data_IF_565439154562
#
_entry.id   IF_565439154562
#
_cell.length_a   1.000
_cell.length_b   1.000
_cell.length_c   1.000
_cell.angle_alpha   90.00
_cell.angle_beta   90.00
_cell.angle_gamma   90.00
#
_symmetry.space_group_name_H-M   'P 1'
#
loop_
_entity.id
_entity.type
_entity.pdbx_description
1 polymer ?
#
# COMPACT_ATOMS: atom_id res chain seq x y z
N UNK A 1 -25.56 56.16 -13.98
CA UNK A 1 -26.63 55.60 -13.48
C UNK A 1 -25.65 54.60 -13.25
N UNK A 2 -24.86 54.32 -11.48
CA UNK A 2 -24.16 53.29 -11.30
C UNK A 2 -25.63 53.17 -10.22
N UNK A 3 -25.63 51.83 -9.97
CA UNK A 3 -25.87 51.86 -8.02
C UNK A 3 -25.85 49.95 -8.06
N UNK A 4 -24.74 49.97 -7.20
CA UNK A 4 -23.81 49.17 -6.56
C UNK A 4 -25.04 48.75 -5.56
N UNK A 5 -24.55 47.13 -5.55
CA UNK A 5 -24.84 46.45 -3.94
C UNK A 5 -25.84 46.88 -2.96
N UNK A 6 -27.04 45.90 -2.70
CA UNK A 6 -27.83 46.62 -1.37
C UNK A 6 -27.95 44.84 -0.59
N UNK A 7 -27.42 43.88 -0.65
CA UNK A 7 -27.52 43.12 -0.10
C UNK A 7 -26.41 42.11 0.47
N UNK A 8 -25.00 43.40 1.07
CA UNK A 8 -23.98 43.37 2.11
C UNK A 8 -23.81 44.21 2.95
N UNK A 9 -25.25 44.32 3.80
CA UNK A 9 -24.77 44.73 5.05
C UNK A 9 -26.00 44.25 6.00
N UNK A 10 -26.00 43.04 6.93
CA UNK A 10 -26.99 43.16 7.93
C UNK A 10 -26.22 41.37 8.81
N UNK A 11 -24.60 41.50 9.03
CA UNK A 11 -23.87 40.52 9.41
C UNK A 11 -22.67 41.07 10.06
N UNK A 12 -22.67 42.18 10.38
CA UNK A 12 -21.69 42.69 11.30
C UNK A 12 -21.63 43.51 12.78
N UNK A 13 -22.59 43.05 13.33
CA UNK A 13 -22.59 43.61 14.64
C UNK A 13 -22.46 42.66 15.68
N UNK A 14 -21.75 43.97 16.96
CA UNK A 14 -21.24 42.84 18.03
C UNK A 14 -19.62 42.19 17.36
N UNK A 15 -18.72 43.28 17.73
CA UNK A 15 -17.54 43.03 18.23
C UNK A 15 -16.85 43.64 19.66
N UNK A 16 -17.84 43.13 20.53
CA UNK A 16 -16.66 43.44 21.84
C UNK A 16 -16.63 42.20 22.99
N UNK A 17 -15.66 42.51 23.24
CA UNK A 17 -15.06 42.73 24.58
C UNK A 17 -15.29 41.07 25.16
N UNK A 18 -14.35 40.32 25.09
CA UNK A 18 -13.85 39.26 26.17
C UNK A 18 -12.71 38.77 25.40
N UNK A 19 -11.43 38.77 26.18
CA UNK A 19 -9.91 38.14 25.96
C UNK A 19 -10.19 36.65 25.95
N UNK A 20 -10.36 35.89 25.18
CA UNK A 20 -10.19 34.94 24.82
C UNK A 20 -8.64 34.80 23.48
N UNK A 21 -8.03 34.88 24.08
CA UNK A 21 -6.59 34.31 23.30
C UNK A 21 -6.92 32.90 23.21
N UNK A 22 -7.43 32.26 23.01
CA UNK A 22 -7.47 30.99 22.45
C UNK A 22 -6.39 30.56 21.31
N UNK A 23 -5.43 29.76 21.93
CA UNK A 23 -4.32 29.62 21.21
C UNK A 23 -4.83 29.28 19.42
N UNK A 24 -5.18 29.42 18.37
CA UNK A 24 -5.68 28.90 17.14
C UNK A 24 -4.69 27.68 16.56
N UNK A 25 -3.25 27.28 17.68
CA UNK A 25 -2.55 26.62 17.30
C UNK A 25 -3.08 24.61 17.58
N UNK A 26 -4.44 24.87 18.78
CA UNK A 26 -4.80 23.67 19.04
C UNK A 26 -5.92 23.16 18.59
N UNK A 27 -6.45 23.71 17.59
CA UNK A 27 -7.58 23.31 16.85
C UNK A 27 -6.73 22.22 15.37
N UNK A 28 -5.63 21.81 15.40
CA UNK A 28 -5.29 21.21 14.08
C UNK A 28 -5.29 19.13 14.71
N UNK A 29 -5.98 18.82 16.09
CA UNK A 29 -5.59 17.46 16.65
C UNK A 29 -7.50 17.10 16.13
N UNK A 30 -8.09 17.59 15.34
CA UNK A 30 -9.34 16.98 14.51
C UNK A 30 -8.96 16.02 13.98
N UNK A 31 -8.00 14.52 14.13
CA UNK A 31 -7.57 13.81 13.01
C UNK A 31 -8.54 13.10 12.47
N UNK A 32 -9.90 13.52 12.73
CA UNK A 32 -10.87 13.04 11.49
C UNK A 32 -10.91 13.58 10.11
N UNK A 33 -10.72 14.95 9.88
CA UNK A 33 -10.83 15.69 8.43
C UNK A 33 -9.22 14.81 8.02
N UNK A 34 -8.09 14.02 8.19
CA UNK A 34 -7.49 13.64 7.72
C UNK A 34 -8.30 12.16 6.65
N UNK A 35 -8.38 12.30 5.47
CA UNK A 35 -9.12 11.17 4.50
C UNK A 35 -8.73 10.20 4.34
N UNK A 36 -9.15 9.07 5.41
CA UNK A 36 -8.22 7.82 5.35
C UNK A 36 -8.34 7.21 4.30
N UNK A 37 -7.12 6.63 4.37
CA UNK A 37 -7.15 5.47 3.02
C UNK A 37 -7.90 4.18 3.22
N UNK A 38 -9.14 4.51 3.46
CA UNK A 38 -9.69 3.10 3.46
C UNK A 38 -10.56 2.92 1.77
N UNK A 39 -10.89 1.50 1.42
CA UNK A 39 -11.34 1.19 0.45
C UNK A 39 -12.38 0.69 -0.02
N UNK A 40 -13.99 1.03 -0.17
CA UNK A 40 -14.80 0.07 -0.27
C UNK A 40 -15.58 -0.66 -1.56
N UNK A 41 -15.37 -1.54 -1.92
CA UNK A 41 -16.10 -2.20 -2.81
C UNK A 41 -17.69 -1.94 -2.85
N UNK A 42 -18.20 -1.40 -4.19
CA UNK A 42 -19.50 -1.15 -3.62
C UNK A 42 -20.23 -1.39 -5.41
N UNK A 43 -21.42 -1.89 -4.73
CA UNK A 43 -22.76 -2.25 -6.02
C UNK A 43 -23.34 -1.35 -6.04
N UNK A 44 -23.65 -0.52 -7.66
CA UNK A 44 -25.29 -0.08 -7.39
C UNK A 44 -26.37 -1.20 -7.78
N UNK A 45 -26.75 -0.32 -6.53
CA UNK A 45 -28.43 -1.40 -6.24
C UNK A 45 -29.39 -1.14 -7.41
N UNK A 46 -29.50 0.06 -8.38
CA UNK A 46 -30.28 -0.31 -9.22
C UNK A 46 -29.40 0.21 -11.17
N UNK A 47 -29.54 -0.83 -11.45
CA UNK A 47 -28.77 -1.00 -12.67
C UNK A 47 -29.35 0.05 -13.94
N UNK A 48 -28.25 0.89 -14.11
CA UNK A 48 -27.98 1.86 -15.07
C UNK A 48 -28.26 1.88 -16.30
N UNK A 49 -29.05 2.73 -16.97
CA UNK A 49 -29.19 2.32 -18.49
C UNK A 49 -28.22 2.58 -19.26
N UNK A 50 -27.90 1.58 -20.16
CA UNK A 50 -26.96 1.59 -21.18
C UNK A 50 -27.26 2.73 -22.44
N UNK A 51 -26.40 3.48 -22.44
CA UNK A 51 -26.64 4.83 -23.51
C UNK A 51 -26.46 3.94 -25.03
N UNK A 52 -27.11 4.78 -26.05
CA UNK A 52 -26.45 4.32 -27.23
C UNK A 52 -25.54 4.38 -28.13
N UNK A 53 -25.24 3.32 -28.92
CA UNK A 53 -24.18 3.42 -29.89
C UNK A 53 -23.81 5.14 -30.00
N UNK A 54 -22.74 5.48 -29.99
CA UNK A 54 -22.10 7.10 -30.63
C UNK A 54 -22.51 7.88 -29.57
N UNK A 55 -23.53 7.60 -28.68
CA UNK A 55 -23.92 8.77 -27.65
C UNK A 55 -22.60 9.08 -26.51
N UNK A 56 -22.22 10.04 -26.37
CA UNK A 56 -20.91 10.56 -25.16
C UNK A 56 -21.55 10.85 -24.00
N UNK A 57 -22.96 11.37 -24.19
CA UNK A 57 -23.26 12.13 -22.81
C UNK A 57 -24.11 11.05 -22.24
N UNK A 58 -23.84 10.35 -21.13
CA UNK A 58 -24.90 9.69 -20.05
C UNK A 58 -24.82 10.56 -18.94
N UNK A 59 -26.26 10.93 -18.54
CA UNK A 59 -26.56 11.36 -17.21
C UNK A 59 -27.02 9.98 -16.71
N UNK A 60 -26.38 10.59 -15.49
CA UNK A 60 -27.23 9.29 -13.92
C UNK A 60 -28.24 10.11 -13.41
N UNK A 61 -29.11 9.21 -13.29
CA UNK A 61 -30.53 9.86 -11.98
C UNK A 61 -30.22 9.65 -10.55
N UNK A 62 -30.50 10.40 -10.05
CA UNK A 62 -30.32 10.33 -8.42
C UNK A 62 -30.80 9.02 -7.86
N UNK A 63 -31.22 8.43 -8.32
CA UNK A 63 -31.46 6.60 -7.98
C UNK A 63 -30.35 5.60 -8.43
N UNK A 64 -29.84 6.08 -9.32
CA UNK A 64 -27.96 5.69 -9.55
C UNK A 64 -27.44 5.09 -8.59
N UNK A 65 -27.13 6.86 -8.16
CA UNK A 65 -26.08 6.75 -6.91
C UNK A 65 -26.71 6.41 -5.24
N UNK A 66 -27.14 5.16 -5.54
CA UNK A 66 -27.70 4.16 -4.43
C UNK A 66 -27.16 3.11 -4.58
N UNK A 67 -26.12 3.13 -3.27
CA UNK A 67 -25.05 2.15 -3.76
C UNK A 67 -25.27 0.58 -2.59
N UNK A 68 -24.98 -0.43 -2.79
CA UNK A 68 -24.75 -1.91 -1.58
C UNK A 68 -23.41 -1.60 -1.68
N UNK A 69 -23.02 -2.18 -0.29
CA UNK A 69 -21.88 -2.63 0.19
C UNK A 69 -21.15 -4.47 -0.44
N UNK A 70 -20.70 -4.23 -0.86
CA UNK A 70 -20.55 -5.41 -1.47
C UNK A 70 -19.34 -6.20 -0.32
N UNK A 71 -17.95 -5.61 -0.64
CA UNK A 71 -16.97 -5.70 -0.03
C UNK A 71 -16.16 -4.99 0.56
N UNK A 72 -15.69 -4.69 2.01
CA UNK A 72 -14.65 -4.40 2.85
C UNK A 72 -13.00 -4.43 2.66
N UNK A 73 -12.58 -3.98 2.31
CA UNK A 73 -10.80 -4.48 1.71
C UNK A 73 -9.96 -4.14 2.99
N UNK A 74 -10.67 -3.63 4.03
CA UNK A 74 -9.70 -3.55 5.40
C UNK A 74 -9.59 -4.76 6.30
N UNK A 75 -10.90 -5.54 6.38
CA UNK A 75 -10.93 -6.77 6.89
C UNK A 75 -10.71 -7.99 6.09
N UNK A 76 -10.35 -7.96 4.98
CA UNK A 76 -9.28 -9.09 4.39
C UNK A 76 -7.97 -9.31 4.85
N UNK A 77 -7.35 -10.23 5.40
CA UNK A 77 -6.44 -10.79 5.31
C UNK A 77 -5.28 -10.41 3.67
N UNK A 78 -4.54 -9.39 4.14
CA UNK A 78 -3.59 -8.77 3.09
C UNK A 78 -2.73 -10.01 2.24
N UNK A 79 -2.38 -9.98 1.54
CA UNK A 79 -1.72 -11.85 0.88
C UNK A 79 -0.32 -10.92 1.48
N UNK A 80 0.75 -11.85 1.36
CA UNK A 80 2.01 -11.18 2.01
C UNK A 80 3.00 -11.01 0.92
N UNK A 81 4.03 -10.28 0.68
CA UNK A 81 4.91 -9.58 0.03
C UNK A 81 6.02 -10.20 -0.38
N UNK A 82 6.58 -10.75 -1.29
CA UNK A 82 8.00 -10.92 -1.87
C UNK A 82 8.84 -9.98 -1.80
N UNK A 83 9.84 -9.92 -1.25
CA UNK A 83 11.14 -9.52 -1.39
C UNK A 83 12.27 -10.08 -1.18
N UNK A 84 13.61 -9.02 -1.67
CA UNK A 84 14.91 -9.80 -1.99
C UNK A 84 15.44 -8.82 -0.89
N UNK A 85 16.41 -10.17 -0.13
CA UNK A 85 17.42 -9.50 0.70
C UNK A 85 18.59 -8.61 0.08
N UNK A 86 18.97 -7.41 0.79
CA UNK A 86 19.92 -6.81 0.12
C UNK A 86 21.51 -7.06 1.27
N UNK A 87 20.98 -7.74 2.80
CA UNK A 87 21.86 -7.82 3.47
C UNK A 87 21.33 -8.90 4.39
N UNK A 88 22.30 -10.07 4.84
CA UNK A 88 21.81 -10.71 6.13
C UNK A 88 20.88 -10.16 7.09
N UNK A 89 20.07 -11.05 7.49
CA UNK A 89 18.85 -11.05 8.68
C UNK A 89 19.10 -11.92 9.38
N UNK A 90 18.98 -12.22 10.69
CA UNK A 90 19.55 -12.92 11.67
C UNK A 90 17.90 -13.28 11.42
N UNK A 91 17.40 -14.99 11.56
CA UNK A 91 16.44 -15.10 11.60
C UNK A 91 15.23 -15.19 10.17
N UNK A 92 15.32 -14.56 9.45
CA UNK A 92 15.12 -14.16 7.94
C UNK A 92 15.67 -15.08 6.87
N UNK A 93 17.01 -14.46 6.79
CA UNK A 93 18.06 -15.03 5.64
C UNK A 93 18.94 -14.21 5.10
N UNK A 94 19.54 -14.87 4.66
CA UNK A 94 21.12 -14.49 3.79
C UNK A 94 20.91 -13.35 2.42
N UNK A 95 21.45 -12.26 2.24
CA UNK A 95 21.74 -11.60 0.64
C UNK A 95 21.58 -12.50 -0.53
N UNK A 96 20.48 -11.47 -0.97
CA UNK A 96 19.91 -12.13 -2.43
C UNK A 96 18.66 -13.15 -1.99
N UNK A 97 18.19 -13.68 -1.18
CA UNK A 97 17.03 -14.65 -0.28
C UNK A 97 15.83 -13.86 -0.90
N UNK A 98 14.89 -14.54 -1.55
CA UNK A 98 13.21 -14.14 -1.67
C UNK A 98 12.49 -14.69 -0.77
N UNK A 99 12.07 -13.93 0.11
CA UNK A 99 11.66 -14.10 1.14
C UNK A 99 9.83 -13.69 1.15
N UNK A 100 9.25 -14.02 1.95
CA UNK A 100 7.84 -13.58 1.75
C UNK A 100 7.38 -13.48 3.25
N UNK A 101 6.83 -12.33 3.01
CA UNK A 101 6.46 -11.81 4.64
C UNK A 101 5.56 -10.84 4.71
N UNK A 102 4.55 -10.79 5.82
CA UNK A 102 3.48 -10.24 6.19
C UNK A 102 3.84 -8.88 5.17
N UNK A 103 2.95 -7.95 4.71
CA UNK A 103 3.19 -6.76 4.52
C UNK A 103 3.84 -5.30 5.45
N UNK A 104 2.83 -5.47 6.79
CA UNK A 104 3.56 -4.47 7.43
C UNK A 104 4.83 -4.73 7.96
N UNK A 105 5.42 -6.31 8.05
CA UNK A 105 6.92 -6.36 8.57
C UNK A 105 7.62 -5.84 7.40
N UNK A 106 7.41 -6.70 6.40
CA UNK A 106 8.12 -6.31 5.10
C UNK A 106 8.39 -4.76 4.63
N UNK A 107 7.47 -3.78 4.71
CA UNK A 107 7.72 -2.62 4.60
C UNK A 107 8.15 -1.63 5.84
N UNK A 108 7.71 -2.07 6.69
CA UNK A 108 8.34 -0.87 8.08
C UNK A 108 9.86 -1.76 8.52
N UNK A 109 9.73 -3.09 8.59
CA UNK A 109 11.38 -3.35 8.65
C UNK A 109 12.66 -4.02 7.84
N UNK A 110 11.85 -3.85 6.67
CA UNK A 110 12.85 -4.21 5.36
C UNK A 110 13.24 -2.84 4.64
N UNK A 111 11.95 -2.62 3.94
CA UNK A 111 11.50 -1.67 2.99
C UNK A 111 11.82 -0.53 3.14
N UNK A 112 11.36 0.30 3.75
CA UNK A 112 11.44 1.81 4.28
C UNK A 112 12.52 1.64 5.16
N UNK A 113 13.46 0.44 5.85
CA UNK A 113 15.06 0.91 6.22
C UNK A 113 15.75 0.56 4.89
N UNK A 114 15.52 0.11 3.64
CA UNK A 114 16.66 -0.14 3.17
C UNK A 114 17.17 -1.32 2.82
N UNK A 115 17.11 -2.19 3.60
CA UNK A 115 17.54 -3.66 3.60
C UNK A 115 16.36 -4.66 2.92
N UNK A 116 15.72 -4.14 2.19
CA UNK A 116 15.67 -5.13 1.28
C UNK A 116 15.00 -4.52 -0.39
N UNK A 117 14.92 -5.10 -1.58
CA UNK A 117 14.30 -4.72 -2.23
C UNK A 117 12.84 -5.50 -2.44
N UNK A 118 12.04 -4.89 -3.39
CA UNK A 118 10.65 -5.90 -3.76
C UNK A 118 11.52 -6.61 -5.04
N UNK A 119 10.41 -7.28 -5.03
CA UNK A 119 10.55 -8.90 -6.08
C UNK A 119 10.52 -8.61 -7.27
N UNK A 120 10.67 -7.41 -8.21
CA UNK A 120 10.78 -7.09 -9.34
C UNK A 120 11.64 -7.98 -10.20
N UNK A 121 11.08 -7.98 -11.62
CA UNK A 121 12.10 -8.88 -12.66
C UNK A 121 13.58 -8.33 -12.75
N UNK A 122 13.89 -7.22 -12.42
CA UNK A 122 14.86 -7.05 -12.84
C UNK A 122 16.12 -7.10 -11.10
N UNK A 123 15.63 -6.82 -10.01
CA UNK A 123 16.18 -7.46 -8.86
C UNK A 123 15.97 -8.68 -8.69
N UNK A 124 15.31 -9.73 -9.55
CA UNK A 124 15.47 -10.97 -8.99
C UNK A 124 16.65 -11.25 -10.26
N UNK A 125 16.77 -10.77 -11.36
CA UNK A 125 18.53 -11.12 -11.94
C UNK A 125 19.08 -10.97 -11.07
N UNK A 126 19.58 -9.89 -10.51
CA UNK A 126 20.47 -9.67 -10.19
C UNK A 126 20.78 -10.48 -8.26
N UNK A 127 19.81 -10.86 -7.93
CA UNK A 127 19.93 -11.52 -6.97
C UNK A 127 20.21 -13.00 -7.28
N UNK A 128 20.03 -13.44 -8.14
CA UNK A 128 20.45 -15.17 -9.04
C UNK A 128 21.81 -14.52 -9.36
N UNK A 129 22.76 -13.76 -9.57
CA UNK A 129 23.66 -13.33 -10.12
C UNK A 129 25.04 -13.56 -9.01
N UNK A 130 23.74 -12.47 -7.70
CA UNK A 130 24.93 -12.76 -6.35
C UNK A 130 24.91 -13.84 -5.76
N UNK A 131 24.08 -15.29 -6.05
CA UNK A 131 23.38 -16.20 -5.42
C UNK A 131 25.02 -17.15 -6.45
N UNK A 132 24.66 -17.22 -7.31
CA UNK A 132 25.75 -17.45 -8.68
C UNK A 132 27.35 -17.74 -8.19
N UNK A 133 27.37 -16.36 -7.87
CA UNK A 133 28.95 -16.07 -7.13
C UNK A 133 29.28 -16.85 -5.99
N UNK A 134 28.22 -17.07 -5.00
CA UNK A 134 28.61 -17.33 -3.48
C UNK A 134 28.53 -19.15 -3.92
N UNK A 135 27.76 -19.69 -4.21
CA UNK A 135 28.06 -21.26 -4.51
C UNK A 135 29.52 -21.17 -5.35
N UNK A 136 30.03 -20.47 -5.87
CA UNK A 136 31.52 -20.71 -6.71
C UNK A 136 32.71 -20.26 -5.61
N UNK A 137 32.28 -19.75 -4.41
CA UNK A 137 33.10 -19.37 -3.55
C UNK A 137 33.40 -20.02 -2.27
N UNK A 138 32.49 -21.16 -1.60
CA UNK A 138 32.19 -21.80 -0.69
C UNK A 138 34.30 -23.02 -0.84
N UNK A 139 35.01 -22.32 -0.73
CA UNK A 139 36.22 -23.12 -0.73
C UNK A 139 36.16 -22.95 0.61
N UNK A 140 36.36 -24.75 1.28
CA UNK A 140 36.78 -24.93 2.53
C UNK A 140 37.76 -24.19 2.99
N UNK A 141 38.09 -23.20 4.08
CA UNK A 141 39.61 -22.82 4.40
C UNK A 141 40.35 -23.99 4.74
N UNK A 142 40.37 -24.99 5.14
CA UNK A 142 40.75 -26.22 5.39
C UNK A 142 40.65 -27.61 4.41
N UNK A 143 41.64 -28.75 4.08
CA UNK A 143 41.29 -29.50 3.24
C UNK A 143 40.50 -30.43 3.68
N UNK A 144 39.49 -30.34 4.84
CA UNK A 144 39.40 -31.24 5.62
C UNK A 144 37.81 -30.67 6.19
N UNK A 145 37.49 -29.71 5.98
CA UNK A 145 36.56 -29.48 6.05
C UNK A 145 35.22 -29.76 4.68
N UNK A 146 34.27 -30.97 4.96
CA UNK A 146 33.49 -31.19 4.00
C UNK A 146 32.13 -30.19 3.92
N UNK A 147 31.76 -29.60 2.87
CA UNK A 147 30.57 -28.71 2.49
C UNK A 147 29.41 -29.73 2.21
N UNK A 148 28.91 -29.73 2.98
CA UNK A 148 27.21 -30.10 2.61
C UNK A 148 26.67 -29.44 2.27
N UNK A 149 26.27 -29.92 0.89
CA UNK A 149 25.68 -29.30 -0.10
C UNK A 149 23.96 -29.43 -0.19
N UNK A 150 23.46 -28.58 0.27
CA UNK A 150 22.00 -28.71 -0.08
C UNK A 150 21.37 -29.73 -1.37
N UNK A 151 21.10 -30.79 -1.01
CA UNK A 151 20.38 -31.60 -1.62
C UNK A 151 18.96 -30.91 -2.17
N UNK A 152 19.13 -30.31 -3.35
CA UNK A 152 17.70 -30.09 -4.10
C UNK A 152 16.93 -31.27 -3.75
N UNK A 153 16.28 -31.47 -2.48
CA UNK A 153 14.66 -32.60 -2.81
C UNK A 153 13.72 -31.93 -4.06
N UNK A 154 13.72 -32.42 -5.50
CA UNK A 154 12.89 -32.33 -5.97
C UNK A 154 12.40 -33.67 -6.54
N UNK A 155 10.70 -33.22 -5.30
CA UNK A 155 10.17 -33.90 -4.89
C UNK A 155 8.63 -33.65 -5.49
N UNK A 156 8.39 -33.53 -6.63
CA UNK A 156 7.50 -34.61 -7.20
C UNK A 156 6.05 -35.04 -6.32
N UNK A 157 5.10 -34.02 -6.10
CA UNK A 157 3.90 -34.11 -5.11
C UNK A 157 2.77 -33.42 -6.63
N UNK A 158 3.14 -34.26 -7.86
CA UNK A 158 1.96 -34.53 -8.54
C UNK A 158 1.53 -36.08 -9.08
N UNK A 159 0.23 -36.55 -7.74
CA UNK A 159 -0.47 -37.49 -7.88
C UNK A 159 -0.57 -38.33 -6.65
N UNK A 160 -2.20 -37.73 -5.71
CA UNK A 160 -2.91 -38.35 -6.16
C UNK A 160 -4.34 -38.18 -5.58
#
# INVERSE_FOLDING_TARGET
MYDLSRHLRHFNRCLSFTGCQQSLLNSFNDYSLLAKRTTFILKRRNPVRLPKYGETEYRLKGKDYVYDLVQDTEILKKPNVKIVLKQFVEGVGLEGDVVSLPRNKAYNEFLLTGRADYATPEVLKAAEQLKSKEKKTVTASSPFAQILESVDIEQDEQEK
#
